data_IF_341294855190
#
_entry.id   IF_341294855190
#
_cell.length_a   1.000
_cell.length_b   1.000
_cell.length_c   1.000
_cell.angle_alpha   90.00
_cell.angle_beta   90.00
_cell.angle_gamma   90.00
#
_symmetry.space_group_name_H-M   'P 1'
#
loop_
_entity.id
_entity.type
_entity.pdbx_description
1 polymer ?
#
# COMPACT_ATOMS: atom_id res chain seq x y z
N UNK A 1 11.82 1.48 5.84
CA UNK A 1 11.25 2.43 6.02
C UNK A 1 9.76 2.77 5.75
N UNK A 2 9.34 2.55 4.54
CA UNK A 2 7.85 2.75 3.66
C UNK A 2 7.21 2.17 4.53
N UNK A 3 6.96 1.26 5.41
CA UNK A 3 5.82 1.01 5.92
C UNK A 3 5.72 1.90 7.68
N UNK A 4 7.08 1.88 7.83
CA UNK A 4 7.30 3.57 9.12
C UNK A 4 6.28 4.14 8.53
N UNK A 5 6.60 5.23 7.61
CA UNK A 5 6.10 6.42 6.87
C UNK A 5 4.93 6.25 6.60
N UNK A 6 4.29 4.95 6.53
CA UNK A 6 2.97 4.82 5.78
C UNK A 6 2.09 3.95 7.14
N UNK A 7 2.21 2.94 7.47
CA UNK A 7 1.65 2.45 8.20
C UNK A 7 1.38 3.09 9.51
N UNK A 8 2.34 3.22 10.12
CA UNK A 8 2.50 4.00 11.65
C UNK A 8 2.81 5.35 11.72
N UNK A 9 3.26 6.09 10.84
CA UNK A 9 2.94 7.60 11.02
C UNK A 9 2.56 8.10 9.61
N UNK A 10 1.84 7.58 9.24
CA UNK A 10 1.45 8.30 7.82
C UNK A 10 0.45 9.22 7.65
N UNK A 11 0.23 10.04 6.98
CA UNK A 11 -0.75 10.80 6.94
C UNK A 11 -1.20 11.11 5.68
N UNK A 12 -2.90 11.43 5.49
CA UNK A 12 -3.71 11.01 4.45
C UNK A 12 -4.41 12.96 4.02
N UNK A 13 -4.60 13.03 3.08
CA UNK A 13 -5.84 14.39 2.90
C UNK A 13 -7.07 14.01 2.80
N UNK A 14 -8.06 15.13 3.46
CA UNK A 14 -9.40 14.60 3.53
C UNK A 14 -10.01 15.48 3.50
N UNK A 15 -10.97 16.45 2.46
CA UNK A 15 -11.96 17.26 2.45
C UNK A 15 -10.82 18.85 2.68
N UNK A 16 -9.73 18.08 1.76
CA UNK A 16 -8.54 19.83 1.50
C UNK A 16 -7.53 19.81 3.31
N UNK A 17 -7.66 18.89 4.35
CA UNK A 17 -7.42 18.89 5.21
C UNK A 17 -6.21 17.47 5.74
N UNK A 18 -5.09 17.90 5.86
CA UNK A 18 -4.50 16.45 6.38
C UNK A 18 -4.67 16.01 7.83
N UNK A 19 -4.96 14.92 7.65
CA UNK A 19 -5.45 14.05 8.66
C UNK A 19 -4.51 12.62 9.04
N UNK A 20 -4.18 12.10 10.51
CA UNK A 20 -4.06 11.41 10.90
C UNK A 20 -4.24 10.12 10.36
N UNK A 21 -3.62 8.85 9.78
CA UNK A 21 -3.86 7.43 9.75
C UNK A 21 -3.31 6.69 10.16
N UNK A 22 -2.07 6.71 10.92
CA UNK A 22 -1.02 5.88 11.11
C UNK A 22 -0.72 5.32 12.56
N UNK A 23 -0.56 4.01 12.64
CA UNK A 23 -1.14 3.50 14.20
C UNK A 23 -0.41 4.22 14.98
N UNK A 24 0.50 4.45 15.02
CA UNK A 24 1.46 4.74 16.19
C UNK A 24 1.19 6.12 16.87
N UNK A 25 0.31 7.08 15.34
CA UNK A 25 0.06 8.34 15.56
C UNK A 25 -1.51 8.34 16.19
N UNK A 26 -2.23 7.42 16.15
CA UNK A 26 -3.65 7.23 16.71
C UNK A 26 -3.88 6.86 17.89
N UNK A 27 -2.69 5.63 18.12
CA UNK A 27 -2.12 5.03 19.65
C UNK A 27 -1.68 6.20 20.70
N UNK A 28 -1.13 7.12 19.90
CA UNK A 28 -0.37 7.95 20.88
C UNK A 28 -1.06 9.11 21.43
N UNK A 29 -1.39 9.84 22.95
CA UNK A 29 -2.26 10.81 23.47
C UNK A 29 -1.90 12.23 23.01
N UNK A 30 -0.39 12.37 22.14
CA UNK A 30 0.31 13.75 22.47
C UNK A 30 1.05 13.64 21.11
N UNK A 31 1.45 12.48 20.20
CA UNK A 31 1.49 12.72 18.72
C UNK A 31 0.58 13.73 17.56
N UNK A 32 -0.40 13.66 17.60
CA UNK A 32 -1.43 14.46 16.68
C UNK A 32 -0.84 15.81 16.88
N UNK A 33 -1.16 16.00 17.61
CA UNK A 33 -1.07 17.79 18.09
C UNK A 33 0.12 18.56 17.37
N UNK A 34 1.12 17.80 17.65
CA UNK A 34 2.74 17.81 16.48
C UNK A 34 2.51 17.31 15.18
N UNK A 35 1.76 16.41 14.98
CA UNK A 35 2.04 16.20 13.72
C UNK A 35 1.07 16.97 12.88
N UNK A 36 0.07 17.61 13.11
CA UNK A 36 -0.34 18.47 12.33
C UNK A 36 -0.09 20.21 12.74
N UNK A 37 0.72 20.35 13.66
CA UNK A 37 1.40 21.65 13.61
C UNK A 37 2.41 22.21 12.44
N UNK A 38 2.78 23.03 12.23
CA UNK A 38 3.77 23.88 11.17
C UNK A 38 5.14 23.12 11.91
N UNK A 39 5.47 22.15 12.53
CA UNK A 39 6.82 22.00 13.14
C UNK A 39 7.43 20.84 12.25
N UNK A 40 6.84 20.26 12.37
CA UNK A 40 7.61 18.66 10.86
C UNK A 40 7.08 19.44 9.52
N UNK A 41 7.77 18.78 8.72
CA UNK A 41 7.78 18.90 7.09
C UNK A 41 6.86 17.74 6.85
N UNK A 42 5.98 18.22 6.16
CA UNK A 42 4.71 17.27 5.44
C UNK A 42 5.42 17.41 3.26
N UNK A 43 5.53 15.95 3.35
CA UNK A 43 6.04 15.68 1.82
C UNK A 43 4.84 14.66 1.16
N UNK A 44 4.83 14.67 0.32
CA UNK A 44 3.92 13.70 -0.68
C UNK A 44 4.87 12.77 -0.31
N UNK A 45 3.94 11.38 -0.45
CA UNK A 45 4.06 10.24 -0.14
C UNK A 45 4.74 9.89 -1.72
N UNK A 46 5.46 9.29 -1.72
CA UNK A 46 6.57 8.78 -2.83
C UNK A 46 7.20 7.63 -2.57
N UNK A 47 6.82 6.51 -2.80
CA UNK A 47 7.71 4.93 -2.50
C UNK A 47 9.03 5.21 -2.34
N UNK A 48 9.76 5.78 -3.88
CA UNK A 48 10.87 5.29 -3.70
C UNK A 48 12.16 6.50 -2.75
N UNK A 49 11.41 7.52 -2.13
CA UNK A 49 11.87 8.54 -1.34
C UNK A 49 11.56 7.85 -0.25
N UNK A 50 10.51 7.74 0.14
CA UNK A 50 10.38 7.19 1.73
C UNK A 50 10.53 6.10 1.91
N UNK A 51 10.73 5.16 0.94
CA UNK A 51 11.93 3.72 1.49
C UNK A 51 13.25 4.06 1.72
N UNK A 52 13.46 5.07 1.62
CA UNK A 52 15.00 5.77 1.99
C UNK A 52 15.37 6.70 2.99
N UNK A 53 13.97 7.26 3.72
CA UNK A 53 14.26 8.37 4.62
C UNK A 53 14.69 7.89 5.83
N UNK A 54 15.31 7.88 6.17
CA UNK A 54 15.77 8.29 7.35
C UNK A 54 15.13 8.32 8.75
N UNK A 55 14.64 7.74 10.03
CA UNK A 55 14.09 8.05 10.63
C UNK A 55 14.45 7.38 12.42
N UNK A 56 13.91 7.97 13.62
CA UNK A 56 14.29 7.27 14.59
C UNK A 56 13.29 6.99 15.68
N UNK A 57 13.35 6.66 16.60
CA UNK A 57 11.75 6.19 17.55
C UNK A 57 11.78 6.62 18.73
N UNK A 58 12.98 7.50 19.20
CA UNK A 58 12.91 8.43 20.52
C UNK A 58 12.14 9.49 20.56
N UNK A 59 12.32 10.46 19.67
CA UNK A 59 12.17 11.56 19.41
C UNK A 59 10.91 11.81 18.25
N UNK A 60 9.91 12.86 18.29
CA UNK A 60 8.77 13.22 17.09
C UNK A 60 9.30 13.21 16.10
N UNK A 61 8.40 12.49 14.57
CA UNK A 61 9.42 12.68 13.46
C UNK A 61 9.45 14.02 12.80
N UNK A 62 10.23 14.54 12.58
CA UNK A 62 10.84 15.86 11.38
C UNK A 62 10.19 15.50 10.28
N UNK A 63 9.41 14.44 9.36
CA UNK A 63 9.34 14.54 8.65
C UNK A 63 7.77 13.45 8.37
N UNK A 64 6.60 14.08 7.68
CA UNK A 64 5.49 12.91 7.40
C UNK A 64 5.53 12.85 5.84
N UNK A 65 4.81 12.22 5.79
CA UNK A 65 4.39 11.70 4.18
C UNK A 65 3.08 11.49 3.94
N UNK A 66 2.63 12.64 3.05
CA UNK A 66 0.84 12.66 2.83
C UNK A 66 0.81 11.86 1.71
N UNK A 67 -0.48 11.05 2.03
CA UNK A 67 -1.04 10.27 0.61
C UNK A 67 -2.51 11.55 0.52
N UNK A 68 -2.25 11.97 -0.73
CA UNK A 68 -3.31 12.56 -1.51
C UNK A 68 -4.99 12.03 -1.71
N UNK A 69 -4.91 10.60 -2.15
CA UNK A 69 -5.76 9.26 -1.76
C UNK A 69 -5.46 8.25 -1.61
N UNK A 70 -6.03 7.58 -0.68
CA UNK A 70 -5.64 5.70 -0.33
C UNK A 70 -5.02 5.07 -1.70
N UNK A 71 -6.08 5.37 -2.98
CA UNK A 71 -5.87 4.20 -4.27
C UNK A 71 -4.60 4.49 -4.99
N UNK A 72 -4.27 6.23 -4.74
CA UNK A 72 -2.94 6.28 -5.40
C UNK A 72 -1.91 5.88 -5.15
N UNK A 73 -1.65 5.97 -3.11
CA UNK A 73 -0.85 5.56 -2.14
C UNK A 73 -0.58 4.18 -2.32
N UNK A 74 -1.44 3.20 -2.60
CA UNK A 74 -1.67 1.80 -2.92
C UNK A 74 -1.24 1.51 -4.07
N UNK A 75 -1.40 2.57 -5.39
CA UNK A 75 -0.95 2.28 -6.97
C UNK A 75 0.88 2.60 -6.94
N UNK A 76 0.88 3.51 -6.77
CA UNK A 76 1.89 3.66 -6.18
C UNK A 76 3.31 2.84 -5.81
N UNK A 77 2.59 2.48 -4.60
CA UNK A 77 3.41 1.12 -3.53
C UNK A 77 3.60 -0.38 -4.69
N UNK A 78 2.38 -0.66 -5.01
CA UNK A 78 2.09 -1.86 -6.14
C UNK A 78 3.43 -1.54 -7.63
N UNK A 79 3.29 -0.20 -8.20
CA UNK A 79 4.41 -0.26 -9.13
C UNK A 79 5.41 -0.14 -8.72
N UNK A 80 5.98 0.37 -7.69
CA UNK A 80 6.90 0.19 -6.56
C UNK A 80 7.65 -0.98 -6.20
N UNK A 81 6.85 -1.67 -5.99
CA UNK A 81 7.16 -3.26 -5.48
C UNK A 81 7.54 -3.49 -7.14
N UNK A 82 6.72 -3.66 -7.86
CA UNK A 82 6.85 -4.47 -9.20
C UNK A 82 8.39 -3.93 -9.66
N UNK A 83 8.47 -2.66 -9.79
CA UNK A 83 10.04 -2.30 -10.18
C UNK A 83 11.05 -2.97 -9.40
N UNK A 84 10.96 -3.19 -7.83
CA UNK A 84 12.09 -3.50 -7.25
C UNK A 84 11.93 -5.12 -6.97
N UNK A 85 10.61 -5.74 -7.81
CA UNK A 85 10.50 -7.19 -7.91
C UNK A 85 11.39 -7.48 -8.92
N UNK A 86 11.28 -6.96 -10.35
CA UNK A 86 12.44 -6.49 -11.44
C UNK A 86 13.58 -6.69 -10.88
N UNK A 87 14.16 -6.35 -10.18
CA UNK A 87 15.46 -5.80 -9.80
C UNK A 87 15.89 -6.89 -8.92
N UNK A 88 15.28 -7.93 -8.52
CA UNK A 88 15.43 -8.94 -7.33
C UNK A 88 15.25 -10.27 -8.26
N UNK A 89 16.16 -10.96 -8.93
CA UNK A 89 16.25 -11.84 -9.11
C UNK A 89 15.54 -13.24 -8.40
N UNK A 90 13.91 -13.43 -8.25
CA UNK A 90 13.33 -14.18 -7.63
C UNK A 90 12.43 -15.29 -9.02
N UNK A 91 12.63 -15.92 -8.76
CA UNK A 91 12.62 -17.16 -10.32
C UNK A 91 10.84 -16.97 -10.26
N UNK A 92 10.03 -16.66 -9.13
CA UNK A 92 8.67 -17.14 -9.24
C UNK A 92 8.08 -15.91 -8.38
N UNK A 93 6.49 -15.44 -8.63
CA UNK A 93 5.83 -15.13 -8.16
C UNK A 93 4.99 -15.49 -6.99
N UNK A 94 4.77 -14.49 -6.27
CA UNK A 94 3.44 -14.96 -4.98
C UNK A 94 2.08 -14.42 -5.52
N UNK A 95 0.92 -15.36 -4.94
CA UNK A 95 -0.80 -15.30 -4.99
C UNK A 95 -0.79 -15.27 -3.63
N UNK A 96 -2.00 -14.43 -3.04
CA UNK A 96 -2.61 -14.59 -1.75
C UNK A 96 -3.81 -15.45 -2.40
N UNK A 97 -4.25 -16.46 -2.11
CA UNK A 97 -5.87 -16.52 -1.86
C UNK A 97 -6.44 -16.92 -0.86
N UNK A 98 -7.44 -15.63 -0.41
CA UNK A 98 -8.48 -15.22 0.13
C UNK A 98 -8.92 -16.40 0.26
N UNK A 99 -9.57 -17.27 -0.09
CA UNK A 99 -10.20 -18.64 0.50
C UNK A 99 -10.03 -19.61 1.45
N UNK A 100 -8.48 -19.61 1.30
CA UNK A 100 -7.68 -20.36 1.95
C UNK A 100 -6.68 -19.91 3.05
N UNK A 101 -6.76 -18.42 2.71
CA UNK A 101 -5.44 -17.47 3.37
C UNK A 101 -4.49 -18.38 3.33
N UNK A 102 -4.22 -18.57 2.22
CA UNK A 102 -2.95 -19.03 1.59
C UNK A 102 -2.08 -18.21 1.03
N UNK A 103 -0.68 -18.65 0.63
CA UNK A 103 0.01 -18.41 -0.35
C UNK A 103 0.20 -18.61 -1.72
N UNK A 104 0.02 -18.65 -2.77
CA UNK A 104 0.11 -19.91 -3.75
C UNK A 104 1.67 -19.21 -4.59
N UNK A 105 2.46 -20.00 -4.40
CA UNK A 105 3.95 -19.83 -5.45
C UNK A 105 3.38 -20.12 -6.54
N UNK A 106 3.96 -19.22 -7.07
CA UNK A 106 3.47 -19.00 -9.16
C UNK A 106 4.64 -18.82 -9.78
N UNK A 107 5.03 -20.56 -9.46
CA UNK A 107 6.58 -20.90 -9.89
C UNK A 107 6.71 -21.97 -11.32
N UNK A 108 5.46 -21.97 -11.83
CA UNK A 108 5.32 -23.00 -13.37
C UNK A 108 4.32 -22.85 -13.81
N UNK A 109 4.39 -22.59 -15.01
CA UNK A 109 3.11 -22.02 -16.22
C UNK A 109 2.00 -23.06 -15.73
N UNK A 110 2.19 -24.25 -15.53
CA UNK A 110 0.42 -24.88 -15.14
C UNK A 110 -0.32 -24.24 -14.14
N UNK A 111 1.00 -23.54 -13.20
CA UNK A 111 0.03 -22.59 -11.65
C UNK A 111 -0.40 -21.48 -12.61
N UNK A 112 -0.10 -20.90 -13.36
CA UNK A 112 0.14 -19.87 -14.14
C UNK A 112 -1.13 -19.48 -14.85
N UNK A 113 -1.25 -21.29 -15.61
CA UNK A 113 -2.19 -21.12 -16.42
C UNK A 113 -3.93 -21.28 -15.63
N UNK A 114 -3.83 -22.04 -14.35
CA UNK A 114 -4.68 -22.47 -13.53
C UNK A 114 -5.29 -21.36 -12.75
N UNK A 115 -4.41 -20.16 -12.32
CA UNK A 115 -4.91 -18.93 -11.97
C UNK A 115 -5.60 -18.30 -13.08
N UNK A 116 -4.88 -18.26 -13.99
CA UNK A 116 -5.83 -17.84 -15.16
C UNK A 116 -6.60 -18.00 -15.77
N UNK A 117 -7.22 -19.19 -15.73
CA UNK A 117 -8.14 -20.04 -16.26
C UNK A 117 -9.51 -19.52 -14.78
N UNK A 118 -9.00 -19.78 -13.57
CA UNK A 118 -10.30 -19.40 -12.80
C UNK A 118 -10.60 -17.96 -12.84
N UNK A 119 -9.76 -16.84 -12.91
CA UNK A 119 -10.07 -15.15 -13.40
C UNK A 119 -10.75 -15.23 -14.17
N UNK A 120 -10.76 -16.12 -15.49
CA UNK A 120 -12.26 -15.64 -16.80
C UNK A 120 -12.81 -16.66 -16.50
N UNK A 121 -13.54 -17.71 -15.36
CA UNK A 121 -14.40 -17.80 -14.92
C UNK A 121 -15.20 -16.98 -14.03
N UNK A 122 -14.11 -16.35 -13.52
CA UNK A 122 -14.79 -14.84 -12.65
C UNK A 122 -15.09 -13.83 -13.13
N UNK A 123 -14.35 -13.40 -14.34
CA UNK A 123 -15.04 -12.64 -15.30
C UNK A 123 -16.27 -12.68 -16.11
N UNK A 124 -16.41 -13.91 -16.44
CA UNK A 124 -18.05 -14.54 -17.06
C UNK A 124 -18.64 -14.38 -16.13
N UNK A 125 -18.74 -14.45 -14.87
CA UNK A 125 -19.93 -14.68 -14.19
C UNK A 125 -20.44 -13.12 -13.65
N UNK A 126 -19.27 -12.62 -13.79
CA UNK A 126 -19.24 -10.42 -13.60
C UNK A 126 -20.46 -10.33 -15.07
N UNK A 127 -19.77 -11.23 -16.28
CA UNK A 127 -20.28 -10.23 -17.67
C UNK A 127 -22.00 -10.76 -17.50
N UNK A 128 -22.14 -11.93 -17.31
CA UNK A 128 -23.59 -12.24 -17.21
C UNK A 128 -24.28 -11.56 -16.40
N UNK A 129 -24.06 -10.85 -14.69
CA UNK A 129 -24.62 -10.36 -13.60
C UNK A 129 -24.68 -9.10 -14.33
N UNK A 130 -23.99 -8.80 -15.58
CA UNK A 130 -24.00 -6.78 -16.15
C UNK A 130 -25.46 -7.57 -17.04
N UNK A 131 -25.27 -8.36 -17.72
CA UNK A 131 -26.15 -8.40 -18.37
C UNK A 131 -27.59 -8.93 -17.83
N UNK A 132 -27.87 -9.26 -16.91
CA UNK A 132 -29.03 -9.57 -16.07
C UNK A 132 -29.45 -8.15 -14.99
N UNK A 133 -28.60 -7.47 -15.36
CA UNK A 133 -28.96 -6.06 -14.80
C UNK A 133 -29.47 -4.78 -15.63
N UNK A 134 -28.80 -5.11 -16.84
CA UNK A 134 -29.34 -4.40 -18.22
C UNK A 134 -30.64 -4.46 -18.73
#
# INVERSE_FOLDING_TARGET
SAYWFTMEFGLCKQNGSITVYGAGLLSSYGEPMYTLSNKPEHKPFNPEVTAVQPYQDQAFQPVYFVAEIFEDAKTKLQREKQNYAMKIKKPFSLRYDPLTSSIEVLSTPQKVERTLSQMREELKTLSLALEDLS
#
